data_IF_146762218643
#
_entry.id   IF_146762218643
#
_cell.length_a   1.000
_cell.length_b   1.000
_cell.length_c   1.000
_cell.angle_alpha   90.00
_cell.angle_beta   90.00
_cell.angle_gamma   90.00
#
_symmetry.space_group_name_H-M   'P 1'
#
loop_
_entity.id
_entity.type
_entity.pdbx_description
1 polymer ?
#
# COMPACT_ATOMS: atom_id res chain seq x y z
N UNK A 1 15.04 9.04 -10.42
CA UNK A 1 15.82 7.77 -9.99
C UNK A 1 15.49 6.99 -10.98
N UNK A 2 16.28 5.79 -11.83
CA UNK A 2 15.88 4.32 -12.73
C UNK A 2 14.65 3.71 -11.73
N UNK A 3 13.99 2.98 -12.44
CA UNK A 3 13.51 1.47 -11.78
C UNK A 3 14.25 0.77 -10.95
N UNK A 4 16.01 0.47 -11.41
CA UNK A 4 16.50 0.03 -11.23
C UNK A 4 17.36 0.35 -9.71
N UNK A 5 17.48 1.68 -9.41
CA UNK A 5 17.90 2.29 -8.75
C UNK A 5 16.39 2.13 -7.98
N UNK A 6 15.84 2.33 -7.83
CA UNK A 6 14.38 2.38 -7.28
C UNK A 6 14.17 0.92 -6.29
N UNK A 7 14.82 0.09 -7.09
CA UNK A 7 14.90 -1.77 -6.50
C UNK A 7 16.06 -1.33 -5.85
N UNK A 8 17.48 -0.92 -6.06
CA UNK A 8 18.48 -1.12 -5.20
C UNK A 8 18.30 -0.48 -3.85
N UNK A 9 17.23 0.75 -3.62
CA UNK A 9 16.75 1.71 -3.01
C UNK A 9 16.26 1.10 -1.90
N UNK A 10 14.94 0.02 -2.45
CA UNK A 10 14.58 -0.59 -1.71
C UNK A 10 14.75 -1.69 -0.87
N UNK A 11 15.68 -2.54 -1.64
CA UNK A 11 16.49 -3.63 -1.27
C UNK A 11 17.54 -3.16 -0.06
N UNK A 12 17.66 -2.07 -0.34
CA UNK A 12 18.92 -1.59 1.03
C UNK A 12 18.03 -1.32 2.45
N UNK A 13 16.34 -1.42 2.55
CA UNK A 13 15.77 -1.25 3.28
C UNK A 13 15.42 -2.35 4.70
N UNK A 14 15.23 -2.13 5.78
CA UNK A 14 14.71 -3.53 6.50
C UNK A 14 13.29 -3.76 6.16
N UNK A 15 12.99 -4.97 5.57
CA UNK A 15 11.67 -5.46 5.32
C UNK A 15 10.39 -5.25 6.35
N UNK A 16 10.79 -5.32 7.34
CA UNK A 16 9.52 -5.52 8.57
C UNK A 16 10.52 -4.73 10.29
N UNK A 17 9.68 -3.51 10.39
CA UNK A 17 10.48 -3.21 11.89
C UNK A 17 9.78 -3.11 13.00
N UNK A 18 10.07 -3.59 13.93
CA UNK A 18 9.61 -3.83 15.62
C UNK A 18 8.63 -2.40 15.80
N UNK A 19 7.38 -2.97 15.79
CA UNK A 19 6.57 -2.23 17.34
C UNK A 19 6.27 -0.79 16.45
N UNK A 20 6.61 0.19 15.99
CA UNK A 20 6.14 1.47 15.29
C UNK A 20 6.02 1.83 13.98
N UNK A 21 5.80 0.65 12.96
CA UNK A 21 4.93 0.82 12.09
C UNK A 21 4.20 1.70 11.85
N UNK A 22 2.79 1.94 12.47
CA UNK A 22 1.85 2.98 12.14
C UNK A 22 2.04 4.14 12.55
N UNK A 23 3.29 4.54 13.16
CA UNK A 23 3.64 6.11 13.51
C UNK A 23 4.46 6.67 12.55
N UNK A 24 5.71 5.67 12.19
CA UNK A 24 6.41 6.18 10.87
C UNK A 24 5.47 5.96 9.96
N UNK A 25 4.69 4.97 9.45
CA UNK A 25 4.33 5.45 7.76
C UNK A 25 3.05 6.63 8.22
N UNK A 26 2.53 7.06 9.81
CA UNK A 26 1.87 8.26 9.88
C UNK A 26 2.34 9.61 9.20
N UNK A 27 3.30 9.18 9.80
CA UNK A 27 5.09 10.86 9.73
C UNK A 27 5.51 10.67 8.09
N UNK A 28 5.34 9.65 7.24
CA UNK A 28 5.38 9.29 5.79
C UNK A 28 4.56 10.01 5.31
N UNK A 29 3.24 9.35 5.65
CA UNK A 29 1.86 10.22 4.63
C UNK A 29 2.04 11.56 4.97
N UNK A 30 1.73 11.97 5.76
CA UNK A 30 1.90 13.48 6.30
C UNK A 30 2.92 14.61 5.85
N UNK A 31 4.06 14.04 5.55
CA UNK A 31 4.91 14.67 4.82
C UNK A 31 5.01 14.29 3.53
N UNK A 32 4.37 13.53 3.18
CA UNK A 32 3.63 13.31 1.48
C UNK A 32 2.67 13.87 1.15
N UNK A 33 1.55 14.86 2.37
CA UNK A 33 0.41 15.48 2.11
C UNK A 33 -0.82 14.24 2.19
N UNK A 34 -0.51 13.81 2.87
CA UNK A 34 -1.68 12.69 3.38
C UNK A 34 -2.39 12.34 2.25
N UNK A 35 -2.00 11.52 1.11
CA UNK A 35 -2.79 11.22 0.00
C UNK A 35 -3.74 10.14 0.23
N UNK A 36 -3.65 9.81 1.41
CA UNK A 36 -5.14 8.72 2.05
C UNK A 36 -6.39 9.22 2.26
N UNK A 37 -6.17 10.11 2.78
CA UNK A 37 -7.41 11.35 2.90
C UNK A 37 -8.47 11.37 2.11
N UNK A 38 -7.56 11.89 0.34
CA UNK A 38 -8.60 11.30 -0.25
C UNK A 38 -8.80 9.97 -1.06
N UNK A 39 -8.50 9.30 -0.49
CA UNK A 39 -9.43 7.66 -0.63
C UNK A 39 -10.26 7.22 0.25
N UNK A 40 -10.95 5.96 -1.00
CA UNK A 40 -11.85 5.46 0.56
C UNK A 40 -11.70 3.76 -0.12
N UNK A 41 -11.61 3.01 0.87
CA UNK A 41 -10.93 1.99 1.52
C UNK A 41 -11.75 1.25 1.72
N UNK A 42 -11.75 -0.30 1.41
CA UNK A 42 -12.23 -1.68 1.85
C UNK A 42 -10.83 -2.20 2.13
N UNK A 43 -10.92 -2.32 3.89
CA UNK A 43 -9.50 -2.90 4.58
C UNK A 43 -9.92 -4.57 4.82
N UNK A 44 -8.94 -5.47 4.12
CA UNK A 44 -9.24 -6.96 4.40
C UNK A 44 -8.04 -7.58 5.20
N UNK A 45 -8.51 -7.65 6.59
CA UNK A 45 -7.76 -8.48 7.12
C UNK A 45 -7.85 -9.95 7.83
N UNK A 46 -7.43 -10.75 8.08
CA UNK A 46 -7.52 -12.26 8.15
C UNK A 46 -6.20 -13.31 7.67
N UNK A 47 -6.34 -14.38 8.52
CA UNK A 47 -5.11 -15.53 8.43
C UNK A 47 -4.41 -16.02 6.83
N UNK A 48 -6.09 -16.57 6.34
CA UNK A 48 -5.78 -16.61 4.88
C UNK A 48 -6.48 -16.22 4.02
N UNK A 49 -6.54 -16.01 2.60
CA UNK A 49 -7.31 -15.61 1.42
C UNK A 49 -7.62 -13.99 1.27
N UNK A 50 -6.82 -13.71 2.32
CA UNK A 50 -6.83 -11.59 2.42
C UNK A 50 -6.89 -10.96 0.33
N UNK A 51 -5.78 -11.70 0.04
CA UNK A 51 -5.15 -11.76 -1.78
C UNK A 51 -6.76 -11.67 -2.23
N UNK A 52 -6.93 -13.49 -2.46
CA UNK A 52 -7.82 -13.56 -2.96
C UNK A 52 -9.48 -12.67 -2.87
N UNK A 53 -9.51 -12.19 -1.58
CA UNK A 53 -11.08 -11.66 -1.43
C UNK A 53 -10.75 -10.22 -1.93
N UNK A 54 -9.69 -9.60 -2.11
CA UNK A 54 -8.88 -7.91 -2.00
C UNK A 54 -9.40 -8.16 -3.81
N UNK A 55 -8.43 -9.43 -4.56
CA UNK A 55 -8.64 -9.30 -5.67
C UNK A 55 -9.95 -9.91 -6.96
N UNK A 56 -10.69 -10.69 -5.94
CA UNK A 56 -12.24 -10.40 -6.55
C UNK A 56 -13.00 -9.62 -6.35
N UNK A 57 -12.93 -8.49 -5.29
CA UNK A 57 -13.94 -7.60 -5.29
C UNK A 57 -13.22 -6.68 -5.96
N UNK A 58 -11.51 -6.55 -6.24
CA UNK A 58 -11.50 -5.55 -7.49
C UNK A 58 -12.03 -5.96 -8.84
N UNK A 59 -11.54 -7.07 -9.07
CA UNK A 59 -12.62 -6.88 -10.22
C UNK A 59 -14.05 -7.06 -10.48
N UNK A 60 -14.96 -7.54 -9.62
CA UNK A 60 -16.24 -6.87 -9.66
C UNK A 60 -16.37 -5.70 -9.68
N UNK A 61 -15.85 -4.67 -9.29
CA UNK A 61 -15.90 -3.37 -9.14
C UNK A 61 -15.55 -2.51 -10.52
N UNK A 62 -14.08 -2.92 -10.78
CA UNK A 62 -13.63 -3.08 -12.13
C UNK A 62 -14.82 -2.88 -13.55
N UNK A 63 -15.48 -4.24 -13.07
CA UNK A 63 -15.96 -4.34 -14.08
C UNK A 63 -17.33 -4.02 -14.21
N UNK A 64 -17.77 -3.14 -12.72
CA UNK A 64 -19.21 -2.57 -12.49
C UNK A 64 -18.87 -0.91 -13.02
N UNK A 65 -17.76 -0.58 -13.17
CA UNK A 65 -17.39 1.12 -13.83
C UNK A 65 -16.34 1.72 -13.07
N UNK A 66 -16.18 1.55 -11.58
CA UNK A 66 -15.13 2.22 -10.68
C UNK A 66 -14.20 2.27 -11.26
N UNK A 67 -13.24 3.18 -10.59
CA UNK A 67 -11.82 3.50 -10.80
C UNK A 67 -11.32 2.72 -9.32
N UNK A 68 -10.94 1.25 -9.62
CA UNK A 68 -10.06 0.81 -8.48
C UNK A 68 -8.93 0.37 -8.15
N UNK A 69 -8.32 0.82 -7.22
CA UNK A 69 -6.41 0.54 -6.47
C UNK A 69 -7.08 -0.98 -5.89
N UNK A 70 -5.84 -1.16 -6.28
CA UNK A 70 -5.52 -2.83 -5.04
C UNK A 70 -4.27 -2.97 -5.03
N UNK A 71 -4.04 -3.08 -3.49
CA UNK A 71 -2.86 -3.20 -2.35
C UNK A 71 -3.10 -4.61 -2.19
N UNK A 72 -1.60 -5.80 -2.83
CA UNK A 72 -1.77 -6.39 -1.97
C UNK A 72 -0.20 -6.88 -1.49
N UNK A 73 -0.08 -8.28 -0.49
CA UNK A 73 1.04 -8.59 -0.26
C UNK A 73 1.07 -10.01 0.24
N UNK A 74 2.43 -10.30 0.40
CA UNK A 74 3.60 -10.12 -0.62
C UNK A 74 3.79 -10.09 -1.83
N UNK A 75 4.73 -9.78 -2.55
CA UNK A 75 5.03 -9.61 -3.84
C UNK A 75 5.55 -11.19 -4.56
N UNK A 76 4.84 -11.45 -5.39
CA UNK A 76 4.82 -12.96 -6.03
C UNK A 76 6.56 -12.91 -6.47
N UNK A 77 6.62 -11.72 -7.93
CA UNK A 77 7.61 -11.86 -8.48
C UNK A 77 8.77 -10.43 -8.26
N UNK A 78 7.98 -9.51 -7.96
CA UNK A 78 8.71 -8.26 -8.44
C UNK A 78 7.63 -7.47 -7.24
N UNK A 79 8.43 -6.31 -6.98
CA UNK A 79 7.39 -4.81 -5.94
C UNK A 79 6.09 -4.59 -6.42
N UNK A 80 6.58 -4.22 -7.95
CA UNK A 80 5.53 -3.78 -8.54
C UNK A 80 4.13 -4.34 -8.43
N UNK A 81 4.29 -6.01 -8.33
CA UNK A 81 3.00 -6.96 -8.26
C UNK A 81 1.77 -6.82 -7.04
N UNK A 82 2.98 -5.72 -6.26
CA UNK A 82 1.61 -5.38 -5.03
C UNK A 82 0.64 -4.63 -5.28
N UNK A 83 1.11 -3.66 -6.66
CA UNK A 83 0.07 -2.21 -6.74
C UNK A 83 -0.60 -2.29 -8.18
N UNK A 84 -2.03 -2.53 -8.13
CA UNK A 84 -2.74 -2.64 -9.31
C UNK A 84 -3.48 -1.37 -9.13
N UNK A 85 -4.00 -0.89 -10.15
CA UNK A 85 -5.39 0.33 -11.00
C UNK A 85 -5.92 -0.95 -12.14
N UNK A 86 -6.67 -0.75 -11.63
CA UNK A 86 -8.22 -1.45 -12.88
C UNK A 86 -7.54 -2.76 -13.25
N UNK A 87 -7.04 -3.77 -12.48
CA UNK A 87 -6.22 -5.31 -13.13
C UNK A 87 -5.08 -4.37 -13.63
N UNK A 88 -4.29 -3.58 -13.62
CA UNK A 88 -2.99 -3.33 -14.10
C UNK A 88 -2.16 -3.30 -13.01
N UNK A 89 -0.80 -3.66 -13.09
CA UNK A 89 0.30 -3.53 -12.01
C UNK A 89 1.08 -1.65 -12.56
N UNK A 90 1.11 -1.73 -11.49
CA UNK A 90 2.05 -0.12 -11.92
C UNK A 90 3.33 -0.38 -12.68
N UNK A 91 3.46 0.45 -13.41
CA UNK A 91 4.61 0.77 -14.40
C UNK A 91 5.83 0.89 -13.84
N UNK A 92 6.72 0.46 -14.53
CA UNK A 92 8.36 0.86 -13.46
C UNK A 92 8.60 2.46 -13.81
N UNK A 93 7.92 3.51 -14.83
CA UNK A 93 7.98 4.87 -14.49
C UNK A 93 7.75 4.96 -13.45
N UNK A 94 5.91 4.89 -13.27
CA UNK A 94 5.45 5.30 -12.22
C UNK A 94 6.33 5.02 -10.83
N UNK A 95 6.76 3.77 -10.32
CA UNK A 95 7.32 2.93 -9.80
C UNK A 95 8.46 3.94 -9.63
N UNK A 96 9.09 4.04 -10.38
CA UNK A 96 10.66 4.82 -9.67
C UNK A 96 10.48 6.57 -10.00
N UNK A 97 9.43 7.25 -10.38
CA UNK A 97 8.63 8.12 -10.03
C UNK A 97 8.47 8.45 -8.52
N UNK A 98 7.68 7.46 -8.27
CA UNK A 98 7.13 7.62 -6.48
C UNK A 98 7.88 7.75 -5.70
N UNK A 99 9.20 6.07 -6.03
CA UNK A 99 10.19 6.13 -5.49
C UNK A 99 11.09 7.09 -4.69
N UNK A 100 11.53 8.21 -6.29
CA UNK A 100 12.16 8.96 -5.91
C UNK A 100 11.53 10.42 -5.00
N UNK A 101 10.31 10.60 -5.00
CA UNK A 101 9.54 11.40 -4.06
C UNK A 101 9.17 11.10 -3.19
N UNK A 102 9.17 9.62 -2.67
CA UNK A 102 9.48 8.95 -1.23
C UNK A 102 10.34 8.92 -0.50
N UNK A 103 11.60 8.64 -1.35
CA UNK A 103 13.16 8.28 -0.53
C UNK A 103 13.04 10.09 -0.13
N UNK A 104 12.70 11.32 -0.59
CA UNK A 104 13.38 12.70 0.00
C UNK A 104 12.90 12.85 1.03
N UNK A 105 11.19 11.86 0.90
CA UNK A 105 10.99 12.27 2.64
C UNK A 105 11.22 11.32 3.23
N UNK A 106 11.79 10.12 3.33
CA UNK A 106 11.89 9.21 3.87
C UNK A 106 13.67 9.79 4.48
N UNK A 107 14.59 10.00 3.66
CA UNK A 107 15.89 10.11 4.26
C UNK A 107 15.97 11.62 4.96
N UNK A 108 14.90 12.24 5.39
CA UNK A 108 15.05 13.15 6.34
C UNK A 108 14.54 12.55 7.40
N UNK A 109 13.31 11.58 7.58
CA UNK A 109 12.97 10.81 9.27
C UNK A 109 14.12 10.40 10.33
N UNK A 110 13.98 10.95 11.22
CA UNK A 110 14.49 10.10 12.17
C UNK A 110 14.76 8.65 12.76
N UNK A 111 13.60 8.35 12.16
CA UNK A 111 13.25 6.58 11.98
C UNK A 111 13.31 6.52 10.66
N UNK A 112 13.83 5.46 9.58
CA UNK A 112 14.16 5.22 8.68
C UNK A 112 12.87 4.24 8.85
N UNK A 113 11.67 4.37 7.73
CA UNK A 113 10.92 3.54 6.94
C UNK A 113 11.08 2.35 6.30
N UNK A 114 10.16 1.01 7.12
CA UNK A 114 10.48 -0.45 5.70
C UNK A 114 10.37 -0.10 4.70
N UNK A 115 10.29 -1.37 3.99
CA UNK A 115 9.75 -1.67 2.90
C UNK A 115 8.46 -1.56 2.96
N UNK A 116 8.06 -2.21 3.35
CA UNK A 116 6.75 -2.94 4.05
C UNK A 116 5.58 -0.96 4.01
N UNK A 117 6.27 0.25 5.22
CA UNK A 117 5.95 1.13 4.97
C UNK A 117 5.94 2.28 3.68
N UNK A 118 7.15 2.30 2.85
CA UNK A 118 7.36 2.42 1.88
C UNK A 118 6.39 2.29 0.65
N UNK A 119 6.53 0.92 0.55
CA UNK A 119 5.28 0.40 -0.69
C UNK A 119 3.88 0.90 -0.07
N UNK A 120 3.22 0.78 1.56
CA UNK A 120 2.19 1.41 1.43
C UNK A 120 2.40 2.58 0.89
N UNK A 121 3.12 3.79 1.00
CA UNK A 121 3.36 4.85 0.81
C UNK A 121 2.78 5.66 -0.87
N UNK A 122 3.81 4.21 -1.00
CA UNK A 122 3.44 4.45 -2.86
C UNK A 122 2.03 4.10 -3.14
N UNK A 123 1.75 3.09 -2.61
CA UNK A 123 0.19 2.85 -3.29
C UNK A 123 -0.65 3.80 -2.69
N UNK A 124 -0.61 4.53 -1.59
CA UNK A 124 -1.62 5.56 -1.43
C UNK A 124 -1.42 7.09 -2.22
N UNK A 125 -0.07 7.41 -2.82
CA UNK A 125 0.16 8.28 -3.47
C UNK A 125 -0.74 7.65 -5.22
N UNK A 126 0.14 6.40 -5.53
CA UNK A 126 -0.45 5.98 -6.48
C UNK A 126 -2.08 6.30 -6.84
N UNK A 127 -2.62 5.61 -6.39
CA UNK A 127 -4.11 5.79 -6.09
C UNK A 127 -4.87 6.66 -5.71
N UNK A 128 -4.26 7.97 -5.28
CA UNK A 128 -4.50 8.99 -5.13
C UNK A 128 -4.13 9.93 -6.51
N UNK A 129 -2.76 9.46 -7.00
CA UNK A 129 -3.21 10.29 -8.62
C UNK A 129 -3.73 9.72 -9.64
N UNK A 130 -3.86 8.40 -9.62
CA UNK A 130 -5.28 7.64 -10.15
C UNK A 130 -6.56 8.30 -10.22
N UNK A 131 -6.62 8.85 -9.15
CA UNK A 131 -8.07 8.92 -8.48
C UNK A 131 -9.21 8.34 -8.51
N UNK A 132 -8.87 7.06 -7.68
CA UNK A 132 -9.33 5.91 -7.59
C UNK A 132 -10.66 6.20 -6.59
N UNK A 133 -11.96 5.23 -7.29
CA UNK A 133 -13.23 5.38 -6.32
C UNK A 133 -13.31 4.95 -4.72
N UNK A 134 -12.23 3.46 -5.08
CA UNK A 134 -12.45 2.68 -4.06
C UNK A 134 -10.61 2.22 -4.13
N UNK A 135 -10.37 2.05 -2.95
CA UNK A 135 -9.41 0.78 -2.71
C UNK A 135 -9.35 -0.09 -2.50
N UNK A 136 -9.18 -1.49 -2.62
CA UNK A 136 -9.03 -2.62 -1.96
C UNK A 136 -7.72 -3.27 -1.06
N UNK A 137 -7.36 -2.72 0.18
CA UNK A 137 -6.28 -2.63 0.99
C UNK A 137 -6.23 -4.26 1.63
N UNK A 138 -4.93 -4.63 1.22
CA UNK A 138 -4.85 -6.06 2.37
C UNK A 138 -4.27 -5.85 3.46
N UNK A 139 -4.35 -6.21 4.18
CA UNK A 139 -3.40 -6.00 5.82
C UNK A 139 -2.12 -6.93 5.86
N UNK A 140 -0.89 -6.60 5.78
CA UNK A 140 0.57 -6.71 5.40
C UNK A 140 0.43 -8.00 6.98
N UNK A 141 0.09 -7.36 8.16
CA UNK A 141 0.05 -8.57 9.07
C UNK A 141 -0.14 -7.99 10.79
N UNK A 142 -1.20 -8.91 11.00
CA UNK A 142 -1.94 -8.32 12.40
C UNK A 142 -2.72 -7.63 12.38
N UNK A 143 -2.99 -6.49 11.70
CA UNK A 143 -4.03 -5.55 11.49
C UNK A 143 -4.06 -3.89 12.48
N UNK A 144 -4.36 -4.26 14.04
CA UNK A 144 -4.53 -2.91 14.52
C UNK A 144 -3.19 -2.12 14.72
N UNK A 145 -2.17 -3.00 14.48
CA UNK A 145 -0.63 -2.55 14.15
C UNK A 145 0.31 -1.94 13.24
N UNK A 146 -0.90 -2.75 12.20
CA UNK A 146 -0.12 -2.68 10.20
C UNK A 146 -0.04 -1.25 10.29
N UNK A 147 0.61 -1.38 8.83
CA UNK A 147 1.12 0.01 8.22
C UNK A 147 -0.25 0.39 7.23
N UNK A 148 -1.03 -0.15 7.03
CA UNK A 148 -1.83 0.06 6.20
C UNK A 148 -3.06 0.45 6.98
N UNK A 149 -3.09 0.62 8.42
CA UNK A 149 -3.98 0.89 9.35
C UNK A 149 -4.00 2.33 9.93
N UNK A 150 -3.33 3.08 8.66
CA UNK A 150 -3.42 4.69 8.84
C UNK A 150 -4.39 5.21 8.18
N UNK A 151 -5.21 4.73 7.65
CA UNK A 151 -6.53 4.97 7.00
C UNK A 151 -7.97 5.23 7.84
N UNK A 152 -8.90 5.89 7.08
CA UNK A 152 -10.08 5.82 7.51
C UNK A 152 -10.79 5.10 6.68
N UNK A 153 -11.03 4.12 6.85
CA UNK A 153 -11.35 2.53 6.50
C UNK A 153 -13.21 2.86 6.13
N UNK A 154 -13.72 2.80 5.29
CA UNK A 154 -15.39 2.59 4.58
C UNK A 154 -15.76 1.32 5.49
N UNK A 155 -14.51 0.18 5.25
CA UNK A 155 -15.55 -1.35 5.12
C UNK A 155 -14.02 -2.41 5.89
N UNK A 156 -14.16 -2.38 7.19
CA UNK A 156 -13.12 -3.81 7.68
C UNK A 156 -13.67 -5.22 7.43
N UNK A 157 -13.31 -5.68 6.43
CA UNK A 157 -13.63 -7.05 6.54
C UNK A 157 -12.53 -7.90 7.16
N UNK A 158 -13.14 -8.80 8.01
CA UNK A 158 -12.04 -9.74 8.47
C UNK A 158 -12.92 -10.98 8.99
N UNK A 159 -11.66 -12.37 9.01
CA UNK A 159 -12.21 -13.51 9.22
C UNK A 159 -13.30 -13.82 10.44
N UNK A 160 -14.05 -14.31 10.93
CA UNK A 160 -15.19 -14.87 11.90
C UNK A 160 -14.29 -15.36 12.90
N UNK A 161 -14.29 -14.67 14.05
CA UNK A 161 -13.39 -15.38 15.21
C UNK A 161 -14.25 -16.58 15.63
N UNK A 162 -12.92 -17.78 15.37
CA UNK A 162 -13.22 -19.18 16.02
C UNK A 162 -13.47 -19.15 17.46
N UNK A 163 -14.34 -19.44 17.91
CA UNK A 163 -14.54 -19.58 19.60
C UNK A 163 -14.68 -20.82 19.52
#
# INVERSE_FOLDING_TARGET
MTYNEAIEWMDSRHWSGTGKGIVRSQELLERLGNPQDKLKFVHVAGTNGKGSVCACLSKILTAAGYQVGLFVSPHLKRFNDRIYFNGTEIGDEDFARLASRIRTQAEVMKDAPTVFEVMTAMGMLYFAEKQCDLVMLEVGMGGRLDSTNVILSLIHISEPTRH
#
